data_IF_327732046756
#
_entry.id   IF_327732046756
#
_cell.length_a   1.000
_cell.length_b   1.000
_cell.length_c   1.000
_cell.angle_alpha   90.00
_cell.angle_beta   90.00
_cell.angle_gamma   90.00
#
_symmetry.space_group_name_H-M   'P 1'
#
loop_
_entity.id
_entity.type
_entity.pdbx_description
1 polymer ?
#
# COMPACT_ATOMS: atom_id res chain seq x y z
N UNK A 1 -1.96 12.29 -28.81
CA UNK A 1 -0.81 10.97 -28.51
C UNK A 1 -0.44 10.69 -26.76
N UNK A 2 -0.97 10.18 -25.98
CA UNK A 2 -0.22 10.33 -24.29
C UNK A 2 1.33 9.46 -24.57
N UNK A 3 2.44 9.83 -23.78
CA UNK A 3 3.65 9.60 -24.21
C UNK A 3 2.92 8.14 -23.15
N UNK A 4 3.60 6.74 -23.44
CA UNK A 4 3.13 5.55 -22.59
C UNK A 4 4.50 6.21 -21.62
N UNK A 5 3.87 6.33 -20.33
CA UNK A 5 4.78 6.36 -19.26
C UNK A 5 5.65 4.84 -18.95
N UNK A 6 7.20 4.98 -18.99
CA UNK A 6 7.48 3.88 -18.72
C UNK A 6 7.23 3.59 -17.57
N UNK A 7 6.93 2.28 -17.21
CA UNK A 7 6.47 1.28 -16.12
C UNK A 7 7.98 0.93 -15.54
N UNK A 8 7.64 0.53 -13.86
CA UNK A 8 8.86 0.69 -13.55
C UNK A 8 8.52 -0.62 -13.32
N UNK A 9 9.88 -1.91 -13.43
CA UNK A 9 9.53 -3.19 -13.31
C UNK A 9 10.61 -3.50 -11.56
N UNK A 10 9.33 -4.25 -11.38
CA UNK A 10 9.82 -4.96 -10.17
C UNK A 10 10.68 -6.34 -9.96
N UNK A 11 11.88 -6.41 -10.29
CA UNK A 11 12.64 -7.61 -10.19
C UNK A 11 12.84 -7.91 -8.86
N UNK A 12 11.71 -9.19 -8.42
CA UNK A 12 11.70 -10.31 -7.53
C UNK A 12 12.87 -10.90 -6.87
N UNK A 13 13.56 -11.07 -5.94
CA UNK A 13 14.67 -12.14 -5.42
C UNK A 13 14.13 -12.36 -4.71
N UNK A 14 13.92 -13.95 -3.95
CA UNK A 14 13.62 -14.33 -2.75
C UNK A 14 14.57 -15.39 -1.79
N UNK A 15 14.85 -15.48 -0.50
CA UNK A 15 15.73 -16.31 0.01
C UNK A 15 14.76 -16.67 1.29
N UNK A 16 14.52 -17.99 1.33
CA UNK A 16 14.01 -18.89 2.47
C UNK A 16 15.24 -19.29 3.53
N UNK A 17 14.64 -19.11 5.07
CA UNK A 17 16.04 -18.54 5.87
C UNK A 17 15.36 -19.66 7.23
N UNK A 18 15.90 -20.35 8.00
CA UNK A 18 14.75 -21.19 9.16
C UNK A 18 14.91 -20.22 10.24
N UNK A 19 13.49 -19.99 10.54
CA UNK A 19 13.01 -19.05 11.18
C UNK A 19 12.49 -19.66 12.71
N UNK A 20 12.42 -20.62 13.32
CA UNK A 20 11.82 -21.69 14.11
C UNK A 20 12.00 -20.97 15.78
N UNK A 21 12.79 -20.14 15.62
CA UNK A 21 13.17 -19.14 17.05
C UNK A 21 12.61 -17.89 17.06
N UNK A 22 12.24 -17.10 16.09
CA UNK A 22 11.52 -15.99 15.70
C UNK A 22 10.00 -15.66 15.66
N UNK A 23 9.63 -14.67 15.71
CA UNK A 23 8.38 -14.16 15.30
C UNK A 23 8.00 -13.40 14.74
N UNK A 24 7.04 -13.16 13.95
CA UNK A 24 6.69 -12.10 13.19
C UNK A 24 6.70 -10.91 13.82
N UNK A 25 5.96 -10.67 15.24
CA UNK A 25 5.89 -9.57 15.73
C UNK A 25 7.10 -9.20 16.29
N UNK A 26 8.27 -10.20 16.93
CA UNK A 26 9.30 -10.07 17.06
C UNK A 26 10.77 -9.18 16.44
N UNK A 27 10.46 -9.77 14.97
CA UNK A 27 10.77 -9.30 13.51
C UNK A 27 10.42 -7.77 13.36
N UNK A 28 9.26 -7.59 13.50
CA UNK A 28 8.76 -6.29 13.34
C UNK A 28 9.64 -5.26 14.16
N UNK A 29 9.19 -5.67 15.47
CA UNK A 29 9.69 -4.41 16.50
C UNK A 29 11.11 -4.25 16.26
N UNK A 30 12.39 -5.61 15.79
CA UNK A 30 13.27 -5.25 15.69
C UNK A 30 13.51 -4.20 14.60
N UNK A 31 12.94 -4.63 13.32
CA UNK A 31 13.00 -3.76 12.00
C UNK A 31 12.43 -2.50 11.89
N UNK A 32 10.95 -2.11 12.32
CA UNK A 32 10.61 -0.95 12.91
C UNK A 32 11.23 0.58 12.94
N UNK A 33 12.31 0.74 13.87
CA UNK A 33 12.78 1.76 13.83
C UNK A 33 13.96 1.86 12.55
N UNK A 34 13.99 0.55 12.05
CA UNK A 34 15.11 1.49 10.98
C UNK A 34 14.28 1.77 9.58
N UNK A 35 13.08 1.02 9.21
CA UNK A 35 12.09 1.39 8.37
C UNK A 35 11.05 1.96 8.71
N UNK A 36 10.62 3.43 8.29
CA UNK A 36 10.25 4.30 8.13
C UNK A 36 8.51 3.51 7.24
N UNK A 37 7.15 3.98 8.10
CA UNK A 37 6.33 3.13 7.31
C UNK A 37 6.23 1.45 7.35
N UNK A 38 6.74 0.87 8.33
CA UNK A 38 6.99 -0.55 8.14
C UNK A 38 5.68 -1.03 8.39
N UNK A 39 5.10 -1.82 8.26
CA UNK A 39 4.15 -2.49 8.21
C UNK A 39 3.44 -4.11 8.19
N UNK A 40 3.12 -4.26 9.41
CA UNK A 40 2.94 -5.58 9.52
C UNK A 40 1.03 -6.56 9.66
N UNK A 41 1.09 -7.48 8.71
CA UNK A 41 -0.18 -7.94 8.17
C UNK A 41 -0.05 -9.29 8.69
N UNK A 42 -1.07 -9.65 10.06
CA UNK A 42 -1.02 -11.07 10.39
C UNK A 42 -1.96 -11.88 10.57
N UNK A 43 -2.34 -12.89 9.37
CA UNK A 43 -3.62 -13.15 9.00
C UNK A 43 -3.77 -14.22 10.35
N UNK A 44 -4.81 -14.69 11.17
CA UNK A 44 -5.13 -15.08 12.37
C UNK A 44 -6.53 -15.67 12.15
N UNK A 45 -6.89 -16.82 11.09
CA UNK A 45 -7.91 -17.18 10.74
C UNK A 45 -7.96 -18.43 11.80
N UNK A 46 -9.27 -18.19 12.88
CA UNK A 46 -9.39 -18.86 14.21
C UNK A 46 -10.07 -20.30 13.83
N UNK A 47 -10.37 -20.82 12.74
CA UNK A 47 -10.70 -22.15 11.89
C UNK A 47 -9.95 -22.35 11.46
N UNK A 48 -8.61 -22.82 11.37
CA UNK A 48 -7.86 -23.32 10.30
C UNK A 48 -6.27 -23.23 10.20
N UNK A 49 -5.02 -23.95 10.25
CA UNK A 49 -4.00 -23.97 10.62
C UNK A 49 -3.59 -23.85 9.30
N UNK A 50 -4.59 -24.30 7.84
CA UNK A 50 -4.26 -23.56 6.67
C UNK A 50 -3.54 -22.06 6.86
N UNK A 51 -2.89 -21.99 5.64
CA UNK A 51 -2.31 -20.47 4.68
C UNK A 51 -2.30 -19.11 6.01
N UNK A 52 -1.82 -19.69 7.27
CA UNK A 52 -1.73 -18.49 8.27
C UNK A 52 0.28 -17.79 7.55
N UNK A 53 -0.23 -16.65 7.15
CA UNK A 53 1.41 -15.70 6.64
C UNK A 53 0.90 -14.60 7.41
N UNK A 54 2.31 -14.13 7.70
CA UNK A 54 2.69 -12.74 8.32
C UNK A 54 3.55 -11.79 7.25
N UNK A 55 2.91 -10.99 6.83
CA UNK A 55 3.94 -9.89 6.03
C UNK A 55 4.66 -9.07 6.70
N UNK A 56 5.73 -8.62 6.49
CA UNK A 56 6.84 -7.53 7.36
C UNK A 56 6.49 -6.81 6.14
N UNK A 57 5.57 -5.77 5.76
CA UNK A 57 6.40 -4.57 4.36
C UNK A 57 7.71 -4.03 5.13
N UNK A 58 8.47 -3.73 4.29
CA UNK A 58 9.86 -2.80 4.85
C UNK A 58 10.12 -1.48 3.64
N UNK A 59 10.76 -0.63 3.87
CA UNK A 59 11.28 0.53 2.95
C UNK A 59 9.95 0.31 1.45
N UNK A 60 8.88 1.67 1.93
CA UNK A 60 8.06 1.67 0.79
C UNK A 60 8.77 1.71 -0.76
N UNK A 61 8.59 1.71 -1.73
CA UNK A 61 9.33 1.76 -2.95
C UNK A 61 8.16 3.12 -3.60
N UNK A 62 6.75 2.97 -3.11
CA UNK A 62 6.03 4.26 -3.95
C UNK A 62 4.60 3.94 -2.71
N UNK A 63 3.86 5.17 -2.67
CA UNK A 63 2.38 5.69 -2.27
C UNK A 63 1.70 6.29 -2.74
N UNK A 64 0.85 6.15 -2.28
CA UNK A 64 -0.50 6.96 -2.77
C UNK A 64 -1.02 7.45 -1.47
N UNK A 65 -1.71 8.50 -1.23
CA UNK A 65 -2.31 8.91 0.00
C UNK A 65 -3.31 10.21 -0.72
N UNK A 66 -4.38 10.15 -0.07
CA UNK A 66 -5.93 10.80 -0.58
C UNK A 66 -5.86 11.70 1.03
N UNK A 67 -6.15 12.86 1.38
CA UNK A 67 -6.21 13.86 1.97
C UNK A 67 -7.13 14.66 1.77
N UNK A 68 -8.44 15.30 2.36
CA UNK A 68 -9.43 15.95 1.95
C UNK A 68 -9.72 15.74 0.20
N UNK A 69 -9.42 16.33 -0.41
CA UNK A 69 -9.19 16.41 -1.95
C UNK A 69 -7.97 16.71 -2.53
N UNK A 70 -6.82 16.41 -2.11
CA UNK A 70 -5.63 16.11 -2.68
C UNK A 70 -5.03 14.96 -2.30
N UNK A 71 -4.69 14.55 -3.70
CA UNK A 71 -4.01 13.60 -3.64
C UNK A 71 -2.47 12.89 -4.11
N UNK A 72 -1.69 12.73 -3.22
CA UNK A 72 -0.34 12.94 -3.28
C UNK A 72 0.10 11.51 -3.28
N UNK A 73 0.74 11.32 -4.08
CA UNK A 73 1.89 10.07 -4.83
C UNK A 73 3.28 10.24 -4.38
N UNK A 74 3.49 9.51 -3.89
CA UNK A 74 5.46 9.36 -3.75
C UNK A 74 5.88 7.94 -4.74
N UNK A 75 6.56 8.60 -5.57
CA UNK A 75 7.56 7.70 -6.50
C UNK A 75 8.79 7.46 -6.18
N UNK A 76 9.13 6.24 -6.61
CA UNK A 76 10.03 5.85 -6.19
C UNK A 76 11.38 7.18 -6.30
N UNK A 77 12.37 7.06 -5.34
CA UNK A 77 13.44 8.08 -4.93
C UNK A 77 12.90 9.34 -4.18
N UNK A 78 11.78 8.96 -3.69
CA UNK A 78 10.64 10.04 -2.72
C UNK A 78 10.33 11.40 -3.86
N UNK A 79 10.30 11.03 -5.12
CA UNK A 79 9.46 12.30 -6.11
C UNK A 79 8.44 12.28 -5.90
N UNK A 80 7.46 13.60 -4.83
CA UNK A 80 6.26 13.66 -5.10
C UNK A 80 5.72 14.70 -6.20
N UNK A 81 4.04 13.93 -6.67
CA UNK A 81 3.46 14.45 -7.18
C UNK A 81 1.96 14.51 -7.14
N UNK A 82 1.60 15.65 -6.96
CA UNK A 82 0.53 16.30 -6.62
C UNK A 82 -0.95 16.47 -7.69
N UNK A 83 -1.94 15.58 -6.88
CA UNK A 83 -3.78 16.00 -8.24
C UNK A 83 -4.78 16.36 -7.13
N UNK A 84 -5.35 17.28 -7.58
CA UNK A 84 -6.80 18.22 -7.23
C UNK A 84 -7.48 17.03 -7.79
N UNK A 85 -8.35 16.11 -6.30
CA UNK A 85 -9.57 15.01 -7.03
C UNK A 85 -10.67 16.86 -7.36
N UNK A 86 -11.44 16.29 -8.37
CA UNK A 86 -12.39 17.43 -8.52
C UNK A 86 -13.51 16.56 -8.66
N UNK A 87 -13.77 14.99 -8.91
CA UNK A 87 -14.58 14.13 -9.07
C UNK A 87 -14.11 13.08 -8.82
N UNK A 88 -15.33 12.16 -8.39
CA UNK A 88 -15.27 10.58 -8.24
C UNK A 88 -14.53 10.20 -9.39
N UNK A 89 -15.28 9.91 -10.83
CA UNK A 89 -14.23 9.53 -11.67
C UNK A 89 -12.85 9.32 -11.88
N UNK A 90 -12.54 10.88 -11.82
CA UNK A 90 -10.86 10.99 -11.65
C UNK A 90 -9.74 10.36 -10.84
N UNK A 91 -10.81 10.22 -9.58
CA UNK A 91 -10.02 9.64 -8.27
C UNK A 91 -9.36 8.20 -8.98
N UNK A 92 -10.63 7.05 -9.62
CA UNK A 92 -10.44 6.00 -10.03
C UNK A 92 -9.62 5.52 -10.69
N UNK A 93 -9.59 6.89 -11.52
CA UNK A 93 -8.68 6.82 -13.04
C UNK A 93 -7.13 7.26 -12.86
N UNK A 94 -6.94 8.20 -11.58
CA UNK A 94 -6.29 8.22 -10.89
C UNK A 94 -5.10 7.32 -10.48
N UNK A 95 -5.63 6.22 -9.85
CA UNK A 95 -5.25 5.44 -8.60
C UNK A 95 -4.99 3.98 -9.64
N UNK A 96 -5.83 3.93 -11.09
CA UNK A 96 -5.63 3.13 -12.33
C UNK A 96 -4.45 3.44 -12.70
N UNK A 97 -4.06 4.28 -13.16
CA UNK A 97 -2.70 4.81 -13.30
C UNK A 97 -1.55 4.65 -12.65
N UNK A 98 -1.83 4.86 -11.51
CA UNK A 98 -0.63 4.87 -10.82
C UNK A 98 -0.19 3.84 -10.40
N UNK A 99 -1.32 2.71 -9.92
CA UNK A 99 -1.20 1.47 -9.88
C UNK A 99 -0.69 0.81 -10.97
N UNK A 100 -1.00 1.14 -12.36
CA UNK A 100 -0.13 0.76 -13.55
C UNK A 100 0.64 1.18 -13.76
N UNK A 101 1.88 1.81 -13.25
CA UNK A 101 2.94 1.91 -13.54
C UNK A 101 3.83 1.63 -12.78
N UNK A 102 3.58 0.12 -11.86
CA UNK A 102 3.95 -0.66 -11.66
C UNK A 102 3.63 -1.99 -12.16
N UNK A 103 5.16 -3.10 -12.10
CA UNK A 103 4.74 -4.59 -12.99
C UNK A 103 5.74 -5.55 -12.46
N UNK A 104 5.75 -6.49 -11.63
CA UNK A 104 6.19 -7.08 -10.98
C UNK A 104 6.58 -8.40 -12.40
N UNK A 105 8.24 -8.08 -12.59
CA UNK A 105 8.69 -9.40 -13.35
C UNK A 105 9.92 -10.23 -12.75
N UNK A 106 10.42 -10.87 -13.45
CA UNK A 106 11.08 -12.30 -13.41
C UNK A 106 10.21 -13.30 -13.14
N UNK A 107 10.90 -14.46 -12.51
CA UNK A 107 10.47 -16.26 -12.71
C UNK A 107 9.27 -16.54 -11.46
N UNK A 108 8.39 -16.65 -12.48
CA UNK A 108 7.32 -17.67 -11.78
C UNK A 108 7.95 -17.83 -10.23
N UNK A 109 6.87 -17.49 -9.35
CA UNK A 109 7.20 -18.22 -8.12
C UNK A 109 6.55 -17.70 -6.89
N UNK A 110 6.27 -18.32 -5.81
CA UNK A 110 5.62 -17.73 -4.85
C UNK A 110 5.78 -16.13 -3.83
N UNK A 111 7.21 -16.27 -3.97
CA UNK A 111 7.92 -14.35 -3.98
C UNK A 111 7.56 -13.27 -4.87
N UNK A 112 6.74 -13.70 -6.24
CA UNK A 112 6.54 -12.94 -7.04
C UNK A 112 5.34 -12.12 -6.64
N UNK A 113 4.14 -13.26 -6.29
CA UNK A 113 2.62 -12.84 -5.44
C UNK A 113 2.79 -11.98 -4.43
N UNK A 114 3.97 -11.80 -4.05
CA UNK A 114 3.75 -11.29 -2.28
C UNK A 114 4.48 -9.90 -2.67
N UNK A 115 4.48 -9.14 -3.84
CA UNK A 115 4.53 -8.00 -4.31
C UNK A 115 3.04 -7.27 -4.47
N UNK A 116 2.65 -6.18 -4.15
CA UNK A 116 1.76 -5.36 -3.97
C UNK A 116 1.63 -4.21 -3.24
N UNK A 117 0.17 -3.51 -3.10
CA UNK A 117 -0.04 -2.52 -2.53
C UNK A 117 -0.75 -2.41 -1.13
N UNK A 118 -0.17 -2.21 -0.29
CA UNK A 118 -0.47 -2.54 0.89
C UNK A 118 -0.70 -1.40 2.02
N UNK A 119 -1.89 -1.17 2.53
CA UNK A 119 -2.02 -0.06 3.11
C UNK A 119 -4.10 -0.17 3.63
N UNK A 120 -4.65 0.92 3.57
CA UNK A 120 -6.07 0.62 4.31
C UNK A 120 -6.68 1.96 3.22
N UNK A 121 -7.46 1.89 3.79
CA UNK A 121 -9.26 2.81 3.37
C UNK A 121 -9.54 3.70 4.63
N UNK A 122 -9.61 4.18 4.81
CA UNK A 122 -10.80 5.17 5.87
C UNK A 122 -12.03 5.14 5.61
N UNK A 123 -13.31 4.78 6.48
CA UNK A 123 -14.58 5.16 6.14
C UNK A 123 -14.81 6.12 5.08
N UNK A 124 -14.51 7.54 6.00
CA UNK A 124 -14.09 8.46 4.78
C UNK A 124 -14.41 8.03 3.27
N UNK A 125 -13.47 7.69 2.81
CA UNK A 125 -12.87 7.03 1.49
C UNK A 125 -14.76 6.26 0.55
N UNK A 126 -15.04 6.24 1.10
CA UNK A 126 -16.65 5.26 0.79
C UNK A 126 -17.13 6.44 -0.38
N UNK A 127 -17.22 7.51 0.28
CA UNK A 127 -17.99 9.26 -0.95
C UNK A 127 -17.39 9.32 -1.85
N UNK A 128 -16.01 8.23 -2.47
CA UNK A 128 -15.36 8.45 -3.49
C UNK A 128 -15.98 7.75 -4.65
N UNK A 129 -16.45 6.28 -3.81
CA UNK A 129 -16.86 5.28 -4.67
C UNK A 129 -18.19 4.92 -5.03
N UNK A 130 -18.61 5.33 -4.26
CA UNK A 130 -20.13 5.25 -3.81
C UNK A 130 -21.06 6.54 -3.91
N UNK A 131 -22.19 6.97 -4.30
CA UNK A 131 -23.12 7.81 -4.93
C UNK A 131 -23.03 8.69 -3.21
N UNK A 132 -23.08 8.04 -1.95
CA UNK A 132 -23.39 8.50 -0.81
C UNK A 132 -21.95 10.11 -0.93
N UNK A 133 -22.71 11.33 0.10
CA UNK A 133 -22.14 12.07 0.67
C UNK A 133 -21.84 12.37 2.11
N UNK A 134 -20.94 12.10 2.76
CA UNK A 134 -20.82 12.21 4.12
C UNK A 134 -20.56 13.70 4.97
N UNK A 135 -21.49 13.88 6.06
CA UNK A 135 -21.09 15.04 6.21
C UNK A 135 -19.58 15.37 7.16
N UNK A 136 -18.54 16.15 6.93
CA UNK A 136 -17.46 16.32 7.53
C UNK A 136 -17.53 17.09 8.36
N UNK A 137 -17.72 16.17 9.54
CA UNK A 137 -17.57 16.73 10.79
C UNK A 137 -16.07 16.57 10.98
N UNK A 138 -15.80 17.81 11.13
CA UNK A 138 -14.24 18.10 12.23
C UNK A 138 -14.10 17.59 12.91
N UNK A 139 -13.82 16.16 12.92
CA UNK A 139 -13.06 15.85 13.97
C UNK A 139 -11.77 15.41 14.06
N UNK A 140 -10.77 16.29 14.62
CA UNK A 140 -9.52 16.28 14.23
C UNK A 140 -8.79 15.21 15.60
N UNK A 141 -9.72 14.51 16.27
CA UNK A 141 -9.45 13.12 16.55
C UNK A 141 -9.55 12.13 16.08
N UNK A 142 -10.45 12.04 14.63
CA UNK A 142 -10.55 10.99 13.78
C UNK A 142 -9.64 10.81 12.52
N UNK A 143 -9.07 12.25 12.53
CA UNK A 143 -7.80 12.30 12.09
C UNK A 143 -6.51 11.28 11.89
N UNK A 144 -6.02 10.36 10.71
CA UNK A 144 -5.29 9.68 10.79
C UNK A 144 -3.76 10.13 11.18
N UNK A 145 -3.38 9.36 12.29
CA UNK A 145 -1.57 9.90 12.51
C UNK A 145 -0.98 9.83 11.37
N UNK A 146 -0.16 10.45 10.57
CA UNK A 146 0.73 10.33 9.45
C UNK A 146 1.90 10.30 9.90
#
# INVERSE_FOLDING_TARGET
>A
MIAAEKKTEILTSSKTLLADTVTPVSLFLRLRDRFPGALLLESSDYHGQENSYSFICLGKLAGVQLEGDELVFELPEGKKEKKAVTDRQKLVQYLEEFFGRYQASGKAGPARSLNGFFGYSAYGAVQYFESIRLERREAPERAIPL
#
